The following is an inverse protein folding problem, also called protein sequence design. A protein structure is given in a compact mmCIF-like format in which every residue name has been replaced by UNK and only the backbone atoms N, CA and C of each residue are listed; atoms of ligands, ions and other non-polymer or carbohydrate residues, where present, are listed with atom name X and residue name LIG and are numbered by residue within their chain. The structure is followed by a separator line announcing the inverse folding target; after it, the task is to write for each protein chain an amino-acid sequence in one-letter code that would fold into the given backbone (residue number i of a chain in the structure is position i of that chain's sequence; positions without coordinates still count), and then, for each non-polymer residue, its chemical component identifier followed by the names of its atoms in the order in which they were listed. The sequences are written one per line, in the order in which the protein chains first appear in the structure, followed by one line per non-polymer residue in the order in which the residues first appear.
data_IF_113749917618
#
_entry.id   IF_113749917618
#
_cell.length_a   1.000
_cell.length_b   1.000
_cell.length_c   1.000
_cell.angle_alpha   90.00
_cell.angle_beta   90.00
_cell.angle_gamma   90.00
#
_symmetry.space_group_name_H-M   'P 1'
#
loop_
_entity.id
_entity.type
_entity.pdbx_description
1 polymer ?
#
# COMPACT_ATOMS: atom_id res chain seq x y z
N UNK A 1 0.56 -5.09 5.65
CA UNK A 1 0.57 -5.53 4.08
C UNK A 1 -0.55 -4.18 3.95
N UNK A 2 -0.37 -3.79 2.29
CA UNK A 2 -1.32 -3.24 1.63
C UNK A 2 -1.88 -3.60 0.48
N UNK A 3 -3.32 -3.55 0.37
CA UNK A 3 -4.26 -3.36 -0.81
C UNK A 3 -3.88 -2.36 -1.93
N UNK A 4 -4.05 -2.55 -2.84
CA UNK A 4 -4.26 -1.19 -3.60
C UNK A 4 -5.29 -1.53 -4.86
N UNK A 5 -6.32 -0.89 -4.95
CA UNK A 5 -7.49 -1.05 -5.55
C UNK A 5 -7.62 0.20 -6.75
N UNK A 6 -7.38 0.00 -7.87
CA UNK A 6 -7.83 0.55 -8.99
C UNK A 6 -9.10 1.08 -9.78
N UNK A 7 -9.18 1.79 -10.54
CA UNK A 7 -10.20 2.36 -11.01
C UNK A 7 -11.32 1.07 -11.74
N UNK A 8 -12.70 0.86 -11.64
CA UNK A 8 -13.55 -0.28 -11.75
C UNK A 8 -12.61 -1.07 -11.20
N UNK A 9 -12.70 -0.97 -9.47
CA UNK A 9 -12.23 -2.01 -8.73
C UNK A 9 -11.24 -3.23 -9.04
N UNK A 10 -10.19 -2.85 -9.81
CA UNK A 10 -9.41 -3.64 -10.29
C UNK A 10 -8.23 -4.31 -9.56
N UNK A 11 -8.33 -5.29 -8.61
CA UNK A 11 -6.50 -4.98 -7.70
C UNK A 11 -5.58 -5.15 -8.31
N UNK A 12 -4.44 -4.24 -8.00
CA UNK A 12 -3.31 -3.81 -8.55
C UNK A 12 -2.38 -4.95 -7.72
N UNK A 13 -1.51 -5.36 -8.68
CA UNK A 13 -0.59 -6.49 -8.09
C UNK A 13 0.48 -5.68 -7.78
N UNK A 14 0.90 -6.46 -6.44
CA UNK A 14 2.02 -5.89 -5.77
C UNK A 14 3.23 -6.72 -5.32
N UNK A 15 4.16 -6.39 -5.21
CA UNK A 15 5.16 -7.38 -5.21
C UNK A 15 5.48 -7.34 -3.08
N UNK A 16 6.47 -8.30 -2.24
CA UNK A 16 6.06 -8.54 -1.36
C UNK A 16 6.78 -7.11 -0.72
N UNK A 17 6.04 -6.63 0.49
CA UNK A 17 5.99 -5.63 1.42
C UNK A 17 7.69 -5.93 2.57
N UNK A 18 8.29 -5.19 2.00
CA UNK A 18 9.48 -4.74 3.18
C UNK A 18 9.59 -3.26 3.80
N UNK A 19 10.16 -3.53 5.00
CA UNK A 19 10.48 -2.56 5.77
C UNK A 19 11.47 -1.30 5.34
N UNK A 20 12.00 -0.38 5.30
CA UNK A 20 12.72 0.61 4.81
C UNK A 20 14.08 0.43 6.30
N UNK A 21 15.34 0.28 5.73
CA UNK A 21 16.37 -0.31 6.22
C UNK A 21 16.91 0.85 7.40
N UNK A 22 16.71 2.44 6.93
CA UNK A 22 17.09 3.16 7.77
C UNK A 22 16.12 3.92 8.57
N UNK A 23 14.47 4.14 8.08
CA UNK A 23 13.53 4.27 8.64
C UNK A 23 12.44 3.39 9.17
N UNK A 24 12.76 2.35 10.61
CA UNK A 24 12.06 1.70 10.73
C UNK A 24 10.13 1.36 11.26
N UNK A 25 9.85 2.85 10.64
CA UNK A 25 8.32 3.71 10.60
C UNK A 25 7.97 3.32 9.43
N UNK A 26 8.85 2.93 8.14
CA UNK A 26 8.32 2.81 6.77
C UNK A 26 7.84 1.38 6.64
N UNK A 27 6.82 1.18 5.78
CA UNK A 27 6.67 0.26 4.97
C UNK A 27 6.52 0.48 3.63
N UNK A 28 7.40 -0.21 2.60
CA UNK A 28 7.48 -0.06 1.08
C UNK A 28 6.70 -1.72 0.74
N UNK A 29 5.65 -0.97 -0.12
CA UNK A 29 4.81 -2.08 -1.01
C UNK A 29 5.43 -1.84 -2.15
N UNK A 30 6.00 -2.25 -2.80
CA UNK A 30 6.19 -2.06 -4.46
C UNK A 30 5.11 -2.64 -4.98
N UNK A 31 5.18 -1.52 -6.21
CA UNK A 31 3.95 -2.37 -7.78
C UNK A 31 4.81 -2.93 -8.28
N UNK A 32 3.94 -4.22 -8.90
CA UNK A 32 4.67 -5.09 -10.16
C UNK A 32 4.39 -4.25 -11.52
N UNK A 33 3.91 -4.00 -10.93
CA UNK A 33 3.47 -2.43 -12.70
C UNK A 33 3.37 -1.30 -12.66
N UNK A 34 3.49 -0.61 -13.53
CA UNK A 34 3.35 1.28 -13.86
C UNK A 34 1.90 1.12 -13.42
N UNK A 35 1.07 1.95 -12.77
CA UNK A 35 -0.13 2.25 -12.56
C UNK A 35 -0.92 3.38 -13.92
N UNK A 36 -1.53 2.86 -14.60
CA UNK A 36 -2.45 3.95 -15.46
C UNK A 36 -2.77 5.22 -14.83
N UNK A 37 -3.02 6.11 -15.61
CA UNK A 37 -3.94 7.39 -14.86
C UNK A 37 -5.19 6.88 -14.45
N UNK A 38 -5.93 7.46 -13.32
CA UNK A 38 -6.72 6.89 -12.61
C UNK A 38 -6.81 7.17 -10.88
N UNK A 39 -8.09 7.00 -10.50
CA UNK A 39 -8.25 6.89 -9.12
C UNK A 39 -8.00 5.54 -8.48
N UNK A 40 -6.73 5.65 -7.63
CA UNK A 40 -6.82 4.36 -6.48
C UNK A 40 -7.18 4.65 -5.02
N UNK A 41 -7.44 3.47 -4.29
CA UNK A 41 -7.47 3.39 -2.91
C UNK A 41 -6.68 2.21 -3.01
N UNK A 42 -6.16 2.72 -1.70
CA UNK A 42 -4.97 2.19 -0.63
C UNK A 42 -5.60 1.59 0.64
N UNK A 43 -5.99 0.46 0.75
CA UNK A 43 -6.31 -0.34 2.26
C UNK A 43 -4.91 -0.90 2.76
N UNK A 44 -4.53 -0.56 4.24
CA UNK A 44 -3.40 -0.68 4.83
C UNK A 44 -3.80 -1.24 6.02
N UNK A 45 -2.86 -2.38 6.30
CA UNK A 45 -2.34 -2.19 8.24
C UNK A 45 -1.55 -2.99 8.46
N UNK A 46 -0.68 -2.56 9.78
CA UNK A 46 0.63 -3.21 10.17
C UNK A 46 0.40 -3.30 11.77
N UNK A 47 1.46 -4.15 12.14
CA UNK A 47 1.43 -4.31 13.78
C UNK A 47 3.29 -3.51 13.97
N UNK A 48 3.02 -2.77 15.06
CA UNK A 48 4.06 -2.55 15.74
C UNK A 48 4.71 -3.30 16.69
N UNK A 49 5.64 -2.69 17.02
CA UNK A 49 6.96 -4.18 17.76
C UNK A 49 6.60 -3.90 18.88
N UNK A 50 4.99 -3.23 19.26
CA UNK A 50 4.22 -3.55 20.79
C UNK A 50 3.64 -4.51 20.57
N UNK A 51 3.08 -4.82 19.25
CA UNK A 51 1.82 -6.15 18.91
C UNK A 51 0.85 -5.34 19.07
N UNK A 52 0.69 -3.91 18.91
CA UNK A 52 -0.67 -3.25 18.51
C UNK A 52 -0.89 -3.29 16.87
N UNK A 53 -2.12 -3.82 16.22
CA UNK A 53 -2.91 -3.49 15.13
C UNK A 53 -3.14 -2.32 14.96
N UNK A 54 -2.58 -1.53 13.85
CA UNK A 54 -3.27 -0.34 13.21
C UNK A 54 -3.23 -0.65 11.71
N UNK A 55 -4.58 0.32 11.18
CA UNK A 55 -4.71 0.47 9.92
C UNK A 55 -5.63 1.40 9.51
N UNK A 56 -6.06 1.85 7.92
CA UNK A 56 -6.92 2.55 6.95
C UNK A 56 -6.59 2.65 6.37
N UNK A 57 -7.47 3.31 5.44
CA UNK A 57 -7.29 3.88 4.28
C UNK A 57 -6.70 5.06 3.87
N UNK A 58 -6.73 5.41 2.62
CA UNK A 58 -6.71 6.32 1.49
C UNK A 58 -7.04 6.58 0.09
N UNK A 59 -7.09 7.60 -0.37
CA UNK A 59 -7.68 7.84 -1.34
C UNK A 59 -6.21 8.30 -2.03
N UNK A 60 -5.74 8.28 -3.38
CA UNK A 60 -4.76 9.14 -4.32
C UNK A 60 -5.06 8.95 -6.09
N UNK A 61 -4.58 9.83 -7.10
CA UNK A 61 -4.82 9.73 -8.46
C UNK A 61 -3.96 10.24 -8.69
N UNK A 62 -3.68 8.86 -9.81
CA UNK A 62 -2.60 9.58 -10.71
C UNK A 62 -3.07 9.73 -12.30
N UNK A 63 -2.16 11.24 -12.88
CA UNK A 63 -2.70 11.77 -13.81
C UNK A 63 -1.95 10.93 -14.93
#
# INVERSE_FOLDING_TARGET
GAKITGPKNENIKTLPAKRNEQDQKQLIVPLADSLKPGTYTVDWHVVSVDGHKTKGHYTFSVK
#
